data_IF_229718459046
#
_entry.id   IF_229718459046
#
_cell.length_a   1.000
_cell.length_b   1.000
_cell.length_c   1.000
_cell.angle_alpha   90.00
_cell.angle_beta   90.00
_cell.angle_gamma   90.00
#
_symmetry.space_group_name_H-M   'P 1'
#
loop_
_entity.id
_entity.type
_entity.pdbx_description
1 polymer ?
#
# COMPACT_ATOMS: atom_id res chain seq x y z
N UNK A 1 41.92 37.27 8.94
CA UNK A 1 40.56 36.59 9.94
C UNK A 1 41.51 35.66 10.38
N UNK A 2 41.00 35.94 11.88
CA UNK A 2 41.89 35.30 12.76
C UNK A 2 41.73 33.86 13.14
N UNK A 3 42.99 33.01 13.22
CA UNK A 3 42.46 31.53 13.91
C UNK A 3 41.01 31.27 14.67
N UNK A 4 41.21 31.62 15.86
CA UNK A 4 39.69 31.49 16.86
C UNK A 4 38.54 31.97 15.57
N UNK A 5 37.84 32.51 14.82
CA UNK A 5 37.26 32.83 13.48
C UNK A 5 36.98 31.78 12.57
N UNK A 6 38.18 31.06 12.54
CA UNK A 6 38.18 29.37 11.39
C UNK A 6 37.96 28.36 12.08
N UNK A 7 38.10 28.31 13.66
CA UNK A 7 38.04 27.51 14.44
C UNK A 7 36.25 27.18 14.33
N UNK A 8 36.04 29.02 14.56
CA UNK A 8 34.31 28.98 15.42
C UNK A 8 33.56 28.77 13.92
N UNK A 9 33.79 29.00 12.31
CA UNK A 9 33.52 28.09 11.13
C UNK A 9 33.69 26.55 11.14
N UNK A 10 34.26 26.17 11.79
CA UNK A 10 34.97 24.73 11.28
C UNK A 10 33.20 24.18 12.42
N UNK A 11 33.12 24.87 13.51
CA UNK A 11 31.93 24.52 14.78
C UNK A 11 30.80 24.87 14.03
N UNK A 12 30.78 25.61 13.47
CA UNK A 12 29.72 25.85 13.02
C UNK A 12 29.63 24.97 11.67
N UNK A 13 30.26 24.63 10.85
CA UNK A 13 30.15 23.65 9.34
C UNK A 13 29.62 22.50 10.30
N UNK A 14 30.43 22.00 11.45
CA UNK A 14 29.82 20.84 12.12
C UNK A 14 28.27 20.51 12.38
N UNK A 15 28.14 21.78 13.07
CA UNK A 15 26.70 21.41 13.87
C UNK A 15 25.78 21.41 12.62
N UNK A 16 26.06 21.91 11.24
CA UNK A 16 25.50 22.19 10.32
C UNK A 16 25.11 20.47 9.66
N UNK A 17 26.30 19.84 9.90
CA UNK A 17 26.43 18.02 9.21
C UNK A 17 25.57 17.38 10.46
N UNK A 18 25.93 17.83 11.20
CA UNK A 18 25.03 17.16 12.67
C UNK A 18 23.67 17.58 12.34
N UNK A 19 23.31 18.45 12.27
CA UNK A 19 21.58 18.51 12.27
C UNK A 19 21.06 18.07 10.84
N UNK A 20 22.01 18.41 9.37
CA UNK A 20 21.12 16.99 8.44
C UNK A 20 21.25 15.57 8.67
N UNK A 21 22.44 15.09 9.31
CA UNK A 21 22.65 13.64 9.59
C UNK A 21 21.24 13.43 10.73
N UNK A 22 21.01 13.78 11.85
CA UNK A 22 19.68 14.15 12.48
C UNK A 22 18.31 13.79 11.82
N UNK A 23 18.51 15.02 10.69
CA UNK A 23 17.06 14.72 9.60
C UNK A 23 17.15 13.76 8.97
N UNK A 24 17.96 13.29 8.91
CA UNK A 24 18.21 11.96 7.80
C UNK A 24 17.92 11.01 8.74
N UNK A 25 18.18 10.61 9.82
CA UNK A 25 17.68 10.02 10.75
C UNK A 25 16.07 9.89 10.92
N UNK A 26 15.82 11.03 10.98
CA UNK A 26 14.31 11.57 11.32
C UNK A 26 13.22 10.44 9.97
N UNK A 27 13.68 10.82 9.05
CA UNK A 27 13.09 10.55 7.66
C UNK A 27 13.37 8.82 7.68
N UNK A 28 14.55 8.07 7.80
CA UNK A 28 14.62 6.81 8.04
C UNK A 28 13.58 6.16 8.61
N UNK A 29 13.41 6.98 10.19
CA UNK A 29 12.60 6.12 11.18
C UNK A 29 10.98 6.27 10.82
N UNK A 30 10.75 7.69 9.72
CA UNK A 30 9.64 7.46 9.24
C UNK A 30 9.31 6.43 7.72
N UNK A 31 10.34 6.42 7.37
CA UNK A 31 10.15 5.28 6.16
C UNK A 31 10.50 3.76 6.70
N UNK A 32 10.95 3.32 7.83
CA UNK A 32 10.29 2.17 8.62
C UNK A 32 9.23 1.91 8.91
N UNK A 33 8.34 3.03 9.32
CA UNK A 33 6.94 2.90 9.76
C UNK A 33 6.22 2.66 8.80
N UNK A 34 6.17 4.09 7.75
CA UNK A 34 5.84 3.64 6.44
C UNK A 34 5.71 2.09 5.66
N UNK A 35 6.51 1.56 5.71
CA UNK A 35 7.02 -0.20 5.18
C UNK A 35 6.47 -0.46 6.28
N UNK A 36 6.23 -0.58 7.17
CA UNK A 36 5.47 -1.31 8.17
C UNK A 36 3.60 -1.38 8.24
N UNK A 37 3.47 -0.25 7.99
CA UNK A 37 1.85 0.81 7.67
C UNK A 37 1.71 -0.32 6.16
N UNK A 38 2.28 -0.43 5.57
CA UNK A 38 2.25 -0.94 3.68
C UNK A 38 2.22 -2.26 4.17
N UNK A 39 3.04 -3.18 4.88
CA UNK A 39 2.70 -4.13 5.05
C UNK A 39 1.53 -4.57 5.74
N UNK A 40 1.02 -4.54 6.66
CA UNK A 40 -0.42 -4.03 7.35
C UNK A 40 -0.94 -4.26 6.01
N UNK A 41 -1.51 -3.01 5.56
CA UNK A 41 -2.24 -2.64 4.19
C UNK A 41 -2.13 -3.76 3.19
N UNK A 42 -1.25 -4.41 2.67
CA UNK A 42 -1.13 -5.42 2.01
C UNK A 42 -2.28 -6.59 2.58
N UNK A 43 -1.91 -7.18 3.85
CA UNK A 43 -2.39 -8.07 4.53
C UNK A 43 -3.67 -8.00 4.64
N UNK A 44 -4.10 -6.56 4.92
CA UNK A 44 -5.87 -6.34 5.38
C UNK A 44 -6.55 -6.53 3.42
N UNK A 45 -5.66 -5.75 2.54
CA UNK A 45 -6.42 -5.80 1.23
C UNK A 45 -6.39 -7.51 0.86
N UNK A 46 -5.60 -8.47 1.33
CA UNK A 46 -5.72 -9.74 0.97
C UNK A 46 -6.53 -10.38 1.36
N UNK A 47 -6.99 -10.23 3.00
CA UNK A 47 -7.99 -10.71 3.55
C UNK A 47 -9.41 -10.06 2.78
N UNK A 48 -9.46 -8.60 3.07
CA UNK A 48 -10.71 -8.11 1.83
C UNK A 48 -10.74 -8.58 0.27
N UNK A 49 -10.18 -9.49 0.00
CA UNK A 49 -10.40 -10.06 -1.26
C UNK A 49 -11.00 -11.19 -1.04
N UNK A 50 -10.38 -11.89 -0.23
CA UNK A 50 -10.88 -13.37 0.47
C UNK A 50 -12.61 -13.14 0.78
N UNK A 51 -12.83 -12.30 1.59
CA UNK A 51 -13.82 -12.19 2.46
C UNK A 51 -15.25 -11.87 0.71
N UNK A 52 -14.52 -10.80 0.19
CA UNK A 52 -15.36 -10.37 -1.07
C UNK A 52 -15.75 -11.72 -1.45
N UNK A 53 -15.03 -12.34 -2.08
CA UNK A 53 -15.06 -13.63 -2.62
C UNK A 53 -15.87 -14.80 -2.24
N UNK A 54 -15.57 -14.75 -0.66
CA UNK A 54 -16.81 -15.53 0.47
C UNK A 54 -17.96 -14.98 0.01
N UNK A 55 -18.24 -13.88 0.23
CA UNK A 55 -19.74 -12.69 -0.12
C UNK A 55 -20.60 -13.23 -1.48
N UNK A 56 -19.67 -13.02 -2.44
CA UNK A 56 -19.81 -13.59 -4.21
C UNK A 56 -20.19 -14.87 -3.96
N UNK A 57 -19.63 -15.87 -3.46
CA UNK A 57 -20.35 -17.45 -3.09
C UNK A 57 -21.35 -17.57 -2.55
N UNK A 58 -21.67 -17.24 -1.50
CA UNK A 58 -23.01 -16.86 -0.27
C UNK A 58 -23.75 -16.18 -1.32
N UNK A 59 -24.25 -14.96 -1.87
CA UNK A 59 -24.68 -14.33 -2.54
C UNK A 59 -25.65 -15.20 -4.17
N UNK A 60 -24.51 -15.76 -5.27
CA UNK A 60 -24.53 -16.91 -6.11
C UNK A 60 -25.22 -17.91 -5.27
N UNK A 61 -25.19 -18.15 -4.45
CA UNK A 61 -26.08 -19.63 -3.58
C UNK A 61 -27.22 -19.97 -3.24
N UNK A 62 -27.54 -18.37 -2.89
CA UNK A 62 -28.75 -17.75 -2.79
C UNK A 62 -30.00 -17.14 -3.89
N UNK A 63 -28.97 -17.63 -4.74
CA UNK A 63 -29.91 -17.34 -5.85
C UNK A 63 -29.85 -16.05 -6.79
N UNK A 64 -28.91 -14.60 -6.26
CA UNK A 64 -28.21 -13.95 -7.05
C UNK A 64 -27.98 -13.45 -7.93
N UNK A 65 -28.60 -12.72 -9.18
CA UNK A 65 -27.74 -12.79 -10.13
C UNK A 65 -26.78 -12.84 -10.74
N UNK A 66 -25.68 -13.03 -11.34
CA UNK A 66 -24.39 -12.59 -11.04
C UNK A 66 -23.99 -11.05 -11.90
N UNK A 67 -25.21 -10.59 -12.84
CA UNK A 67 -25.22 -9.19 -13.12
C UNK A 67 -25.70 -8.48 -11.76
N UNK A 68 -26.47 -8.78 -11.13
CA UNK A 68 -27.08 -7.91 -9.79
C UNK A 68 -25.46 -7.98 -8.93
N UNK A 69 -24.74 -9.17 -8.57
CA UNK A 69 -23.81 -9.08 -7.67
C UNK A 69 -23.00 -8.56 -8.41
N UNK A 70 -22.40 -8.07 -9.56
CA UNK A 70 -21.29 -7.34 -10.26
C UNK A 70 -21.77 -6.11 -10.28
N UNK A 71 -22.96 -5.33 -10.72
CA UNK A 71 -23.25 -4.42 -10.22
C UNK A 71 -23.11 -3.85 -8.36
N UNK A 72 -23.51 -4.69 -7.36
CA UNK A 72 -23.15 -3.87 -6.29
C UNK A 72 -21.80 -4.06 -5.70
N UNK A 73 -20.80 -4.79 -6.59
CA UNK A 73 -19.62 -5.06 -6.57
C UNK A 73 -18.76 -3.91 -7.15
N UNK A 74 -19.54 -3.57 -7.77
CA UNK A 74 -18.50 -2.63 -9.06
C UNK A 74 -17.86 -2.97 -10.51
N UNK A 75 -18.08 -4.46 -10.36
CA UNK A 75 -17.75 -5.09 -11.26
C UNK A 75 -18.26 -6.17 -12.62
N UNK A 76 -17.67 -6.06 -13.48
CA UNK A 76 -18.68 -6.74 -14.84
C UNK A 76 -18.79 -8.09 -14.57
N UNK A 77 -20.24 -7.98 -14.69
CA UNK A 77 -20.63 -9.62 -14.97
C UNK A 77 -19.61 -10.88 -15.61
N UNK A 78 -18.91 -10.48 -16.38
CA UNK A 78 -17.65 -11.59 -16.63
C UNK A 78 -16.92 -11.80 -15.58
N UNK A 79 -16.69 -10.77 -14.92
CA UNK A 79 -15.60 -10.65 -13.58
C UNK A 79 -15.95 -11.46 -12.79
N UNK A 80 -17.35 -11.65 -12.35
CA UNK A 80 -18.42 -12.30 -11.60
C UNK A 80 -18.10 -13.81 -11.96
N UNK A 81 -17.97 -14.17 -12.91
CA UNK A 81 -18.20 -15.24 -13.55
C UNK A 81 -16.94 -16.15 -13.51
N UNK A 82 -15.95 -15.72 -13.79
CA UNK A 82 -14.26 -16.10 -13.54
C UNK A 82 -13.97 -16.17 -12.29
N UNK A 83 -14.30 -15.44 -11.22
CA UNK A 83 -13.88 -15.31 -10.20
C UNK A 83 -14.39 -16.34 -9.34
N UNK A 84 -15.71 -16.93 -9.38
CA UNK A 84 -16.48 -17.85 -9.34
C UNK A 84 -16.09 -19.32 -9.67
N UNK A 85 -15.10 -19.30 -10.22
CA UNK A 85 -14.87 -20.47 -11.18
C UNK A 85 -13.41 -20.27 -11.38
N UNK A 86 -12.81 -19.88 -9.97
CA UNK A 86 -11.46 -19.94 -9.95
C UNK A 86 -10.44 -19.59 -11.21
N UNK A 87 -11.06 -18.80 -12.53
CA UNK A 87 -10.23 -18.99 -13.66
C UNK A 87 -9.89 -16.97 -13.05
N UNK A 88 -9.90 -16.76 -12.13
CA UNK A 88 -9.26 -14.75 -12.04
C UNK A 88 -7.93 -14.72 -11.08
N UNK A 89 -7.66 -15.75 -10.12
CA UNK A 89 -5.69 -15.26 -9.84
C UNK A 89 -5.28 -14.98 -10.84
N UNK A 90 -5.48 -14.59 -12.16
CA UNK A 90 -4.21 -14.02 -13.67
C UNK A 90 -5.87 -12.54 -13.61
N UNK A 91 -6.60 -12.11 -12.87
CA UNK A 91 -7.17 -10.46 -13.70
C UNK A 91 -6.65 -9.33 -12.93
N UNK A 92 -5.89 -9.83 -11.36
CA UNK A 92 -5.85 -8.10 -10.58
C UNK A 92 -4.34 -8.29 -10.97
N UNK A 93 -3.43 -8.78 -11.40
CA UNK A 93 -2.18 -8.16 -11.79
C UNK A 93 -2.24 -6.75 -12.51
N UNK A 94 -3.20 -6.88 -13.63
CA UNK A 94 -3.24 -5.44 -14.65
C UNK A 94 -3.51 -4.64 -14.63
N UNK A 95 -4.60 -4.46 -13.23
CA UNK A 95 -5.19 -2.73 -13.23
C UNK A 95 -4.46 -1.78 -11.90
N UNK A 96 -3.46 -2.43 -11.67
CA UNK A 96 -1.80 -2.10 -11.27
C UNK A 96 -1.51 -0.54 -11.96
N UNK A 97 -1.42 -0.33 -13.30
CA UNK A 97 -0.27 0.66 -13.89
C UNK A 97 -1.54 1.49 -14.92
N UNK A 98 -1.98 2.06 -14.09
CA UNK A 98 -2.43 3.71 -14.67
C UNK A 98 -2.37 5.18 -13.96
#
# INVERSE_FOLDING_TARGET
MNKDQHVALLRASRKRVEAVEDALESIREVEASLQEMKEILIDQRRIERGDRLAEMRRADEAGVSKALIGRELGISRTAVYNWLQGSAEQSDEAEGEA
#
